data_IF_677287614128
#
_entry.id   IF_677287614128
#
_cell.length_a   1.000
_cell.length_b   1.000
_cell.length_c   1.000
_cell.angle_alpha   90.00
_cell.angle_beta   90.00
_cell.angle_gamma   90.00
#
_symmetry.space_group_name_H-M   'P 1'
#
loop_
_entity.id
_entity.type
_entity.pdbx_description
1 polymer ?
#
# COMPACT_ATOMS: atom_id res chain seq x y z
N UNK A 1 16.48 -20.13 -4.31
CA UNK A 1 15.63 -18.24 -4.27
C UNK A 1 15.94 -17.55 -5.09
N UNK A 2 16.00 -17.22 -6.66
CA UNK A 2 16.09 -15.98 -7.13
C UNK A 2 14.60 -15.56 -7.10
N UNK A 3 14.80 -14.27 -5.95
CA UNK A 3 13.91 -13.47 -5.71
C UNK A 3 13.59 -12.55 -7.29
N UNK A 4 12.28 -12.01 -7.77
CA UNK A 4 12.25 -10.83 -8.49
C UNK A 4 12.94 -9.78 -8.35
N UNK A 5 13.48 -9.20 -8.71
CA UNK A 5 15.32 -7.64 -8.74
C UNK A 5 13.99 -6.38 -9.09
N UNK A 6 13.34 -6.21 -8.05
CA UNK A 6 12.96 -4.90 -8.03
C UNK A 6 13.70 -3.69 -8.90
N UNK A 7 13.53 -3.06 -9.18
CA UNK A 7 14.11 -2.01 -9.78
C UNK A 7 14.02 -1.13 -9.21
N UNK A 8 14.57 0.28 -9.25
CA UNK A 8 14.52 1.71 -7.97
C UNK A 8 12.72 2.63 -8.25
N UNK A 9 12.36 2.41 -9.68
CA UNK A 9 10.51 2.14 -9.92
C UNK A 9 10.31 1.20 -9.58
N UNK A 10 9.72 0.46 -9.17
CA UNK A 10 9.01 -0.51 -9.11
C UNK A 10 8.28 -0.37 -7.26
N UNK A 11 7.11 -0.61 -7.00
CA UNK A 11 6.43 -0.51 -5.71
C UNK A 11 6.64 -2.12 -5.37
N UNK A 12 6.92 -2.22 -4.13
CA UNK A 12 6.99 -3.45 -3.52
C UNK A 12 5.72 -2.91 -2.46
N UNK A 13 5.04 -4.19 -2.54
CA UNK A 13 3.82 -4.58 -1.59
C UNK A 13 3.58 -6.18 -1.26
N UNK A 14 2.93 -6.13 0.33
CA UNK A 14 3.16 -7.40 0.65
C UNK A 14 1.15 -7.63 0.58
N UNK A 15 1.17 -8.73 -0.05
CA UNK A 15 -0.49 -8.58 -0.23
C UNK A 15 -0.72 -9.68 1.38
N UNK A 16 -1.49 -9.29 2.06
CA UNK A 16 -2.14 -9.93 3.32
C UNK A 16 -3.58 -9.79 3.72
N UNK A 17 -4.59 -10.69 3.18
CA UNK A 17 -5.99 -10.44 3.35
C UNK A 17 -6.64 -11.47 4.41
N UNK A 18 -6.32 -12.73 5.17
CA UNK A 18 -6.51 -13.07 5.84
C UNK A 18 -5.34 -13.38 7.48
N UNK A 19 -6.25 -13.29 8.49
CA UNK A 19 -5.90 -13.56 9.67
C UNK A 19 -5.63 -14.73 10.41
N UNK A 20 -6.10 -15.64 9.69
CA UNK A 20 -6.05 -17.56 9.19
C UNK A 20 -4.55 -17.83 8.69
N UNK A 21 -3.39 -17.71 9.90
CA UNK A 21 -2.36 -18.12 9.21
C UNK A 21 -2.05 -19.65 9.37
N UNK A 22 -2.76 -20.39 9.53
CA UNK A 22 -2.82 -21.16 9.50
C UNK A 22 -3.15 -22.20 7.93
N UNK A 23 -3.69 -20.92 6.79
CA UNK A 23 -4.21 -21.05 5.56
C UNK A 23 -3.37 -19.99 4.69
N UNK A 24 -2.97 -19.26 5.43
CA UNK A 24 -2.46 -17.71 5.07
C UNK A 24 -0.96 -17.87 5.20
N UNK A 25 -0.24 -16.70 5.07
CA UNK A 25 0.70 -16.07 5.84
C UNK A 25 0.55 -15.58 7.34
N UNK A 26 0.90 -16.17 7.96
CA UNK A 26 1.06 -15.49 9.69
C UNK A 26 1.50 -14.16 9.55
N UNK A 27 1.32 -13.25 10.51
CA UNK A 27 1.79 -12.00 10.90
C UNK A 27 3.02 -12.06 11.42
N UNK A 28 3.21 -13.51 11.99
CA UNK A 28 5.22 -13.09 12.15
C UNK A 28 6.41 -13.90 10.83
N UNK A 29 5.30 -14.46 9.71
CA UNK A 29 5.67 -14.80 8.90
C UNK A 29 5.84 -13.42 7.86
N UNK A 30 4.88 -12.48 8.15
CA UNK A 30 4.88 -11.12 7.61
C UNK A 30 5.63 -10.33 8.11
N UNK A 31 6.69 -10.54 9.09
CA UNK A 31 7.27 -9.49 9.76
C UNK A 31 8.57 -10.22 9.31
N UNK A 32 8.95 -11.58 9.40
CA UNK A 32 10.22 -11.84 8.80
C UNK A 32 10.32 -11.51 7.51
N UNK A 33 9.27 -11.56 6.74
CA UNK A 33 9.27 -11.19 5.26
C UNK A 33 9.66 -9.96 5.17
N UNK A 34 9.04 -8.73 5.61
CA UNK A 34 9.32 -7.42 6.22
C UNK A 34 10.90 -6.85 6.08
N UNK A 35 11.25 -8.01 7.22
CA UNK A 35 12.39 -7.85 7.78
C UNK A 35 13.55 -8.32 6.85
N UNK A 36 13.20 -9.07 5.84
CA UNK A 36 13.98 -10.20 5.10
C UNK A 36 14.06 -8.99 3.13
N UNK A 37 12.90 -8.23 3.29
CA UNK A 37 13.02 -7.74 2.28
C UNK A 37 13.76 -5.98 2.76
N UNK A 38 13.78 -5.62 3.57
CA UNK A 38 14.46 -4.51 3.98
C UNK A 38 16.12 -4.72 3.75
N UNK A 39 16.69 -5.83 4.30
CA UNK A 39 18.39 -6.21 4.82
C UNK A 39 18.00 -6.49 2.56
N UNK A 40 18.15 -7.19 2.18
CA UNK A 40 17.97 -7.05 0.82
C UNK A 40 17.55 -6.15 -0.50
N UNK A 41 16.87 -4.84 -0.26
CA UNK A 41 16.24 -4.28 -1.09
C UNK A 41 16.71 -2.83 -0.45
N UNK A 42 16.85 -2.36 1.19
CA UNK A 42 16.74 -1.51 1.56
C UNK A 42 15.47 -0.89 1.77
N UNK A 43 14.32 -1.23 1.31
CA UNK A 43 12.86 -0.58 1.27
C UNK A 43 12.10 -1.63 2.17
N UNK A 44 11.12 -0.74 2.95
CA UNK A 44 9.82 -1.43 3.03
C UNK A 44 8.83 -1.94 2.28
N UNK A 45 8.14 -3.07 2.23
CA UNK A 45 6.72 -2.92 1.32
C UNK A 45 5.90 -2.34 2.13
N UNK A 46 4.87 -1.97 0.91
CA UNK A 46 3.39 -1.38 1.34
C UNK A 46 2.85 -2.69 1.92
N UNK A 47 1.85 -2.46 3.25
CA UNK A 47 1.10 -3.63 3.00
C UNK A 47 0.11 -3.74 2.65
N UNK A 48 -0.63 -4.70 1.73
CA UNK A 48 -2.12 -4.56 1.39
C UNK A 48 -3.06 -5.17 2.37
N UNK A 49 -3.51 -4.81 2.68
CA UNK A 49 -4.93 -5.41 3.86
C UNK A 49 -6.10 -5.58 3.78
N UNK A 50 -7.05 -5.73 4.10
CA UNK A 50 -8.19 -5.63 4.39
C UNK A 50 -8.71 -5.05 5.75
N UNK A 51 -9.71 -4.91 5.97
CA UNK A 51 -10.14 -4.26 7.43
C UNK A 51 -9.65 -4.92 8.27
N UNK A 52 -10.06 -6.40 8.42
CA UNK A 52 -10.00 -7.05 9.37
C UNK A 52 -8.73 -7.29 9.56
N UNK A 53 -7.55 -7.91 8.54
CA UNK A 53 -6.27 -7.50 8.87
C UNK A 53 -5.57 -6.37 9.06
N UNK A 54 -5.98 -5.14 8.78
CA UNK A 54 -5.23 -3.59 9.22
C UNK A 54 -5.79 -3.78 11.01
N UNK A 55 -7.12 -4.36 11.53
CA UNK A 55 -7.53 -4.24 12.62
C UNK A 55 -6.50 -5.09 13.52
N UNK A 56 -6.35 -6.45 13.11
CA UNK A 56 -5.78 -7.33 14.12
C UNK A 56 -4.41 -6.97 14.25
N UNK A 57 -3.33 -6.44 12.97
CA UNK A 57 -2.26 -5.70 13.40
C UNK A 57 -2.35 -4.50 14.02
N UNK A 58 -3.06 -3.86 13.80
CA UNK A 58 -2.88 -2.66 15.00
C UNK A 58 -3.03 -2.97 16.50
N UNK A 59 -3.96 -4.20 16.90
CA UNK A 59 -4.62 -4.17 17.77
C UNK A 59 -3.60 -5.51 18.62
N UNK A 60 -3.05 -6.03 18.18
CA UNK A 60 -1.91 -7.33 18.51
C UNK A 60 -0.66 -6.54 18.16
N UNK A 61 -0.13 -5.95 17.44
CA UNK A 61 1.38 -4.96 17.22
C UNK A 61 1.97 -3.75 17.28
N UNK A 62 0.44 -2.87 17.42
CA UNK A 62 0.12 -1.32 17.53
C UNK A 62 0.71 -0.84 17.00
N UNK A 63 2.25 -0.38 17.52
CA UNK A 63 3.46 0.47 17.74
C UNK A 63 4.40 -0.34 17.08
N UNK A 64 4.86 -1.52 16.87
CA UNK A 64 5.76 -3.02 16.51
C UNK A 64 6.76 -2.13 15.23
N UNK A 65 7.81 -1.61 15.77
CA UNK A 65 8.68 -1.44 14.68
C UNK A 65 8.78 -1.90 13.24
N UNK A 66 8.16 -3.23 13.40
CA UNK A 66 8.30 -3.59 11.68
C UNK A 66 7.30 -2.99 11.00
N UNK A 67 5.96 -3.20 11.09
CA UNK A 67 4.66 -2.76 10.52
C UNK A 67 4.52 -1.60 10.67
N UNK A 68 4.87 -0.59 11.24
CA UNK A 68 4.76 0.52 11.58
C UNK A 68 5.46 1.38 10.69
N UNK A 69 7.15 0.69 10.19
CA UNK A 69 7.86 0.90 9.16
C UNK A 69 7.26 0.96 7.98
N UNK A 70 5.72 0.74 7.59
CA UNK A 70 5.55 0.22 6.38
C UNK A 70 4.59 1.14 5.87
N UNK A 71 3.89 1.03 4.65
CA UNK A 71 2.97 1.99 4.50
C UNK A 71 1.44 0.65 4.23
N UNK A 72 0.39 1.82 4.33
CA UNK A 72 -0.85 0.97 3.74
C UNK A 72 -1.23 0.69 2.68
N UNK A 73 -1.39 0.30 2.19
CA UNK A 73 -2.43 -0.09 0.81
C UNK A 73 -3.36 -1.26 1.16
N UNK A 74 -4.81 -0.17 1.55
CA UNK A 74 -5.95 -0.37 2.30
C UNK A 74 -7.18 -0.75 1.68
N UNK A 75 -7.49 -2.02 1.64
CA UNK A 75 -8.83 -2.75 0.89
C UNK A 75 -9.81 -2.37 1.48
N UNK A 76 -11.07 -1.35 1.02
CA UNK A 76 -12.02 -1.10 1.77
C UNK A 76 -13.03 -0.62 0.96
N UNK A 77 -13.92 -1.72 0.68
CA UNK A 77 -15.03 -1.21 -0.59
C UNK A 77 -16.06 -0.33 -0.09
N UNK A 78 -15.88 0.66 0.26
CA UNK A 78 -16.84 1.89 0.72
C UNK A 78 -16.94 2.92 0.03
N UNK A 79 -18.07 3.97 0.29
CA UNK A 79 -18.04 5.48 -0.36
C UNK A 79 -17.26 6.06 0.35
N UNK A 80 -16.74 6.18 1.82
CA UNK A 80 -16.18 7.07 2.16
C UNK A 80 -15.64 5.79 3.71
N UNK A 81 -14.63 6.47 4.40
CA UNK A 81 -13.73 5.42 5.40
C UNK A 81 -14.20 6.11 6.65
N UNK A 82 -15.09 5.58 7.17
CA UNK A 82 -15.35 6.30 8.44
C UNK A 82 -14.58 5.43 9.82
N UNK A 83 -13.87 4.10 9.96
CA UNK A 83 -14.13 3.09 10.78
C UNK A 83 -12.38 2.77 10.39
N UNK A 84 -11.51 3.58 10.47
CA UNK A 84 -10.37 3.84 9.80
C UNK A 84 -9.55 2.75 11.13
N UNK A 85 -9.19 1.58 11.35
CA UNK A 85 -8.28 1.19 12.28
C UNK A 85 -7.10 2.22 13.28
N UNK A 86 -7.35 2.49 14.30
CA UNK A 86 -6.03 3.11 15.30
C UNK A 86 -5.14 2.46 15.73
N UNK A 87 -3.83 2.75 15.44
CA UNK A 87 -2.73 2.11 16.05
C UNK A 87 -1.67 2.38 14.99
N UNK A 88 -1.39 1.12 14.37
CA UNK A 88 0.28 0.88 13.42
C UNK A 88 0.09 1.61 12.16
N UNK A 89 -1.04 2.33 11.57
CA UNK A 89 -1.06 3.95 10.77
C UNK A 89 -1.97 5.13 10.87
N UNK A 90 -1.69 5.73 10.81
CA UNK A 90 -2.28 7.30 11.22
C UNK A 90 -3.70 7.23 9.96
N UNK A 91 -3.01 6.30 8.85
CA UNK A 91 -4.02 6.55 7.42
C UNK A 91 -2.99 5.70 6.32
N UNK A 92 -4.00 5.44 5.57
CA UNK A 92 -3.77 4.94 4.23
C UNK A 92 -2.76 5.82 3.19
N UNK A 93 -2.00 5.17 2.60
CA UNK A 93 -1.40 6.37 1.39
C UNK A 93 -1.94 5.31 0.08
N UNK A 94 -2.67 4.16 -0.04
CA UNK A 94 -3.06 3.65 -1.50
C UNK A 94 -4.55 3.20 -0.70
N UNK A 95 -5.30 3.60 -1.05
CA UNK A 95 -6.72 2.90 -0.88
C UNK A 95 -7.61 1.82 -1.55
N UNK A 96 -7.63 0.57 -1.95
CA UNK A 96 -8.78 0.02 -2.94
C UNK A 96 -10.28 -0.06 -1.99
N UNK A 97 -11.07 1.17 -3.30
CA UNK A 97 -12.23 1.31 -3.08
C UNK A 97 -13.45 0.54 -3.44
N UNK A 98 -13.18 -0.24 -4.79
CA UNK A 98 -13.75 -0.90 -5.29
C UNK A 98 -13.37 -1.86 -6.08
N UNK A 99 -13.97 -3.14 -5.95
CA UNK A 99 -13.63 -4.36 -6.85
C UNK A 99 -15.07 -5.25 -6.93
N UNK A 100 -14.79 -6.36 -7.49
CA UNK A 100 -16.03 -7.18 -7.52
C UNK A 100 -16.91 -7.53 -6.46
N UNK A 101 -16.10 -6.98 -5.05
CA UNK A 101 -16.85 -7.39 -3.77
C UNK A 101 -17.98 -6.35 -3.89
N UNK A 102 -17.76 -5.42 -4.17
CA UNK A 102 -18.61 -4.24 -4.15
C UNK A 102 -19.33 -3.89 -5.56
N UNK A 103 -18.77 -4.43 -6.74
CA UNK A 103 -19.43 -4.34 -8.06
C UNK A 103 -19.87 -5.32 -8.99
N UNK A 104 -20.93 -6.07 -9.23
CA UNK A 104 -21.13 -7.03 -10.21
C UNK A 104 -22.35 -6.69 -10.78
N UNK A 105 -22.49 -7.55 -12.00
CA UNK A 105 -23.71 -7.27 -12.96
C UNK A 105 -25.04 -7.11 -12.63
N UNK A 106 -25.31 -8.06 -11.63
CA UNK A 106 -26.85 -7.66 -10.76
C UNK A 106 -27.09 -6.36 -10.42
N UNK A 107 -25.95 -5.27 -9.92
CA UNK A 107 -25.87 -4.31 -9.28
C UNK A 107 -25.36 -3.38 -9.70
N UNK A 108 -25.16 -2.80 -11.15
CA UNK A 108 -24.20 -1.85 -11.52
C UNK A 108 -24.40 -0.65 -10.54
N UNK A 109 -25.44 -0.14 -10.26
CA UNK A 109 -25.86 0.96 -9.67
C UNK A 109 -25.05 0.92 -8.29
N UNK A 110 -24.21 -0.06 -7.69
CA UNK A 110 -23.68 -0.22 -6.50
C UNK A 110 -22.41 0.40 -6.37
N UNK A 111 -21.97 -0.04 -7.59
CA UNK A 111 -20.71 -0.04 -8.22
C UNK A 111 -19.52 1.49 -7.76
N UNK A 112 -18.78 2.08 -7.38
CA UNK A 112 -18.40 2.87 -6.71
C UNK A 112 -17.66 3.75 -7.90
N UNK A 113 -17.09 2.99 -9.06
CA UNK A 113 -16.19 3.64 -9.86
C UNK A 113 -16.32 2.02 -11.29
N UNK A 114 -16.28 3.17 -12.36
CA UNK A 114 -15.97 1.82 -13.27
C UNK A 114 -15.32 2.85 -14.55
N UNK A 115 -13.67 1.85 -14.96
CA UNK A 115 -12.96 2.74 -15.61
C UNK A 115 -13.39 2.71 -17.07
N UNK A 116 -13.90 3.50 -18.26
CA UNK A 116 -14.30 3.29 -19.25
C UNK A 116 -13.04 2.54 -19.93
N UNK A 117 -13.44 1.72 -20.75
CA UNK A 117 -13.07 -0.09 -21.60
C UNK A 117 -12.64 -0.90 -20.69
N UNK A 118 -12.74 -1.30 -19.24
CA UNK A 118 -12.40 -2.31 -18.64
C UNK A 118 -13.73 -2.97 -17.96
N UNK A 119 -13.60 -3.98 -17.77
CA UNK A 119 -14.78 -4.97 -16.98
C UNK A 119 -15.42 -4.39 -16.08
N UNK A 120 -16.24 -4.76 -14.64
CA UNK A 120 -16.92 -4.20 -14.21
C UNK A 120 -16.11 -4.88 -12.61
N UNK A 121 -15.56 -5.78 -12.71
CA UNK A 121 -14.91 -6.22 -11.34
C UNK A 121 -13.84 -6.04 -11.00
N UNK A 122 -13.05 -5.03 -11.71
CA UNK A 122 -11.72 -3.95 -11.66
C UNK A 122 -11.90 -3.74 -10.34
N UNK A 123 -10.45 -3.79 -9.58
CA UNK A 123 -9.90 -3.35 -8.50
C UNK A 123 -9.64 -1.80 -8.91
N UNK A 124 -9.92 -1.04 -8.29
CA UNK A 124 -9.92 0.12 -8.68
C UNK A 124 -8.86 0.99 -7.26
N UNK A 125 -8.13 1.68 -7.32
CA UNK A 125 -7.28 2.29 -6.18
C UNK A 125 -7.04 3.89 -6.45
N UNK A 126 -7.19 4.30 -5.30
CA UNK A 126 -6.96 5.89 -5.44
C UNK A 126 -5.50 6.04 -4.56
N UNK A 127 -5.32 6.81 -4.94
CA UNK A 127 -3.89 7.14 -4.05
C UNK A 127 -4.11 8.79 -2.98
N UNK A 128 -4.06 8.81 -1.77
CA UNK A 128 -4.28 9.43 -0.57
C UNK A 128 -3.58 10.62 -0.66
N UNK A 129 -3.48 11.63 -1.90
CA UNK A 129 -2.92 12.87 -1.80
C UNK A 129 -3.07 13.05 -3.72
N UNK A 130 -1.93 14.43 -3.89
CA UNK A 130 -2.57 14.93 -4.94
C UNK A 130 -1.77 13.70 -6.25
N UNK A 131 -1.55 14.34 -7.54
CA UNK A 131 -1.13 13.46 -8.39
C UNK A 131 0.62 13.92 -8.31
N UNK A 132 0.86 15.02 -8.22
CA UNK A 132 2.27 15.92 -8.18
C UNK A 132 3.20 14.74 -6.83
N UNK A 133 2.07 14.85 -5.65
CA UNK A 133 2.88 13.71 -4.70
C UNK A 133 2.90 12.84 -4.72
N UNK A 134 1.89 11.98 -5.84
CA UNK A 134 2.27 10.92 -6.13
C UNK A 134 3.15 10.59 -7.10
N UNK A 135 3.65 11.62 -8.37
CA UNK A 135 5.03 11.53 -8.87
C UNK A 135 6.42 11.38 -8.08
N UNK A 136 6.28 11.96 -7.15
CA UNK A 136 7.53 12.98 -6.18
C UNK A 136 7.81 11.67 -5.43
N UNK A 137 6.97 11.41 -5.12
CA UNK A 137 6.87 10.21 -3.93
C UNK A 137 7.23 8.66 -4.34
N UNK A 138 6.36 8.35 -5.44
CA UNK A 138 6.82 6.81 -6.58
C UNK A 138 8.28 6.43 -6.19
N UNK A 139 8.62 4.89 -5.60
CA UNK A 139 7.55 4.27 -5.36
C UNK A 139 8.03 4.17 -4.06
N UNK A 140 8.20 5.32 -3.22
CA UNK A 140 7.88 5.15 -1.77
C UNK A 140 8.92 5.01 -1.07
N UNK A 141 9.95 4.88 -1.48
CA UNK A 141 11.40 3.96 -0.78
C UNK A 141 12.32 5.14 0.07
N UNK A 142 11.95 6.22 -0.19
CA UNK A 142 12.67 7.08 0.76
C UNK A 142 11.58 8.69 1.36
N UNK A 143 12.03 7.65 2.99
CA UNK A 143 12.25 9.28 3.58
C UNK A 143 13.30 10.48 3.15
N UNK A 144 12.07 11.03 1.91
CA UNK A 144 13.51 12.53 1.02
C UNK A 144 14.64 13.05 2.11
N UNK A 145 15.58 12.54 2.44
CA UNK A 145 16.62 13.28 2.17
C UNK A 145 16.62 14.34 0.84
N UNK A 146 16.25 15.15 1.22
CA UNK A 146 16.23 16.43 -0.20
C UNK A 146 17.32 16.21 -1.47
N UNK A 147 17.40 15.97 -2.33
CA UNK A 147 17.91 15.91 -3.63
C UNK A 147 18.44 17.57 -3.74
N UNK A 148 20.35 16.90 -3.16
CA UNK A 148 20.61 18.55 -3.29
C UNK A 148 20.41 18.89 -4.91
N UNK A 149 19.50 19.96 -5.18
CA UNK A 149 19.67 20.86 -6.30
C UNK A 149 21.24 21.01 -7.06
N UNK A 150 21.35 20.31 -8.21
CA UNK A 150 22.22 20.27 -8.98
C UNK A 150 22.53 21.60 -9.56
N UNK A 151 23.54 22.29 -8.94
CA UNK A 151 24.08 23.67 -9.28
C UNK A 151 24.47 23.58 -10.52
N UNK A 152 24.05 23.77 -11.77
CA UNK A 152 24.64 23.66 -12.89
C UNK A 152 26.00 24.94 -12.68
N UNK A 153 26.79 24.85 -13.56
CA UNK A 153 28.24 25.67 -13.67
C UNK A 153 27.02 27.25 -14.46
N UNK A 154 27.55 28.11 -13.56
CA UNK A 154 27.67 29.59 -14.11
C UNK A 154 28.40 30.07 -15.29
N UNK A 155 27.48 30.23 -16.27
CA UNK A 155 28.09 31.00 -17.75
C UNK A 155 28.54 32.33 -17.11
N UNK A 156 29.67 33.03 -17.30
CA UNK A 156 29.69 34.15 -17.24
C UNK A 156 30.16 34.08 -18.53
N UNK A 157 29.61 35.23 -18.96
CA UNK A 157 30.36 36.05 -20.16
C UNK A 157 29.39 37.14 -20.82
#
# INVERSE_FOLDING_TARGET
MDTVKPTPDDLIALDLESTDGAKHMSFDDARAFIKRLKEKTGRYPFIYGNNEVTKAISEQYGADQVFAKTRLWYARFRRTVTDFPQGTWKTYTIWQFSSEQNCGPANRSACLYTVPGTEYDMDVDVFNGTIDELRSKWPFDSVTVPRAVATGPSQRR
#
